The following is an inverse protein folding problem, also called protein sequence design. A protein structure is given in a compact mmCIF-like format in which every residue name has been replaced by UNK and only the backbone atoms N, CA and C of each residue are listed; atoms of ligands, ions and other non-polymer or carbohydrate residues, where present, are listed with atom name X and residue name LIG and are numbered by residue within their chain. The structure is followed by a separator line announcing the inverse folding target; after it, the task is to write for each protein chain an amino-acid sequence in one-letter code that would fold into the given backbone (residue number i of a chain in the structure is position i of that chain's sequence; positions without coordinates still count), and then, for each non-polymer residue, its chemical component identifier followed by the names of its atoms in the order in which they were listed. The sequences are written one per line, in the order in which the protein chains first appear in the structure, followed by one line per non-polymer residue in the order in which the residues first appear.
data_IF_157750721729
#
_entry.id   IF_157750721729
#
_cell.length_a   1.000
_cell.length_b   1.000
_cell.length_c   1.000
_cell.angle_alpha   90.00
_cell.angle_beta   90.00
_cell.angle_gamma   90.00
#
_symmetry.space_group_name_H-M   'P 1'
#
loop_
_entity.id
_entity.type
_entity.pdbx_description
1 polymer ?
#
# COMPACT_ATOMS: atom_id res chain seq x y z
N UNK A 1 37.20 -12.48 -13.39
CA UNK A 1 35.52 -12.78 -12.77
C UNK A 1 34.60 -12.64 -13.57
N UNK A 2 33.16 -13.15 -13.04
CA UNK A 2 31.98 -12.39 -14.06
C UNK A 2 32.07 -11.15 -14.25
N UNK A 3 31.31 -10.67 -15.60
CA UNK A 3 31.17 -9.61 -15.46
C UNK A 3 29.44 -9.88 -15.22
N UNK A 4 28.87 -8.56 -14.10
CA UNK A 4 27.62 -8.92 -13.56
C UNK A 4 27.02 -7.20 -14.01
N UNK A 5 25.79 -7.19 -15.02
CA UNK A 5 25.33 -5.76 -14.65
C UNK A 5 24.49 -6.02 -14.03
N UNK A 6 24.00 -5.07 -13.26
CA UNK A 6 22.53 -4.91 -12.05
C UNK A 6 21.91 -4.01 -13.19
N UNK A 7 20.70 -4.27 -13.55
CA UNK A 7 19.59 -3.36 -13.67
C UNK A 7 19.48 -2.18 -12.41
N UNK A 8 18.67 -1.40 -12.77
CA UNK A 8 18.53 0.06 -11.73
C UNK A 8 17.10 -0.60 -11.45
N UNK A 9 17.20 0.20 -9.39
CA UNK A 9 15.74 0.06 -9.38
C UNK A 9 14.44 0.74 -10.41
N UNK A 10 13.46 0.10 -9.81
CA UNK A 10 12.25 0.21 -10.97
C UNK A 10 10.83 0.40 -9.97
N UNK A 11 11.03 1.17 -9.47
CA UNK A 11 10.22 1.33 -8.66
C UNK A 11 9.21 2.15 -8.93
N UNK A 12 9.15 3.36 -9.68
CA UNK A 12 9.71 4.59 -10.54
C UNK A 12 8.70 3.88 -11.83
N UNK A 13 9.37 2.85 -12.07
CA UNK A 13 9.06 2.86 -13.90
C UNK A 13 7.18 2.91 -14.24
N UNK A 14 7.25 3.57 -15.44
CA UNK A 14 6.18 3.74 -16.19
C UNK A 14 4.94 2.53 -16.09
N UNK A 15 5.27 1.78 -16.41
CA UNK A 15 4.86 0.21 -16.71
C UNK A 15 3.61 -0.64 -15.35
N UNK A 16 4.83 -0.30 -14.28
CA UNK A 16 4.61 -0.47 -13.09
C UNK A 16 3.41 0.67 -12.77
N UNK A 17 3.54 1.76 -12.58
CA UNK A 17 3.00 3.28 -11.72
C UNK A 17 1.39 3.30 -12.73
N UNK A 18 1.66 3.35 -13.50
CA UNK A 18 0.54 3.26 -14.61
C UNK A 18 -0.97 2.06 -14.60
N UNK A 19 -0.29 0.85 -14.65
CA UNK A 19 -0.89 -0.23 -14.62
C UNK A 19 -1.48 -0.12 -12.78
N UNK A 20 -1.31 0.14 -11.84
CA UNK A 20 -1.29 0.23 -10.57
C UNK A 20 -2.22 1.80 -10.23
N UNK A 21 -2.17 2.42 -11.11
CA UNK A 21 -3.25 3.27 -10.86
C UNK A 21 -4.28 2.99 -11.86
N UNK A 22 -4.23 1.82 -12.86
CA UNK A 22 -5.52 2.12 -13.66
C UNK A 22 -6.03 0.54 -12.42
N UNK A 23 -5.65 -0.20 -11.94
CA UNK A 23 -6.30 -1.01 -11.00
C UNK A 23 -6.90 -0.03 -10.04
N UNK A 24 -6.05 0.74 -9.32
CA UNK A 24 -6.85 1.41 -8.21
C UNK A 24 -8.03 2.19 -8.59
N UNK A 25 -8.23 2.95 -9.85
CA UNK A 25 -9.22 3.26 -10.71
C UNK A 25 -10.40 2.73 -10.46
N UNK A 26 -10.17 1.24 -10.89
CA UNK A 26 -10.92 0.20 -11.33
C UNK A 26 -11.98 -0.19 -9.52
N UNK A 27 -10.83 -0.44 -8.20
CA UNK A 27 -11.84 -0.54 -7.14
C UNK A 27 -12.26 0.39 -6.85
N UNK A 28 -11.62 2.03 -6.77
CA UNK A 28 -12.21 2.97 -6.16
C UNK A 28 -14.21 2.83 -7.20
N UNK A 29 -13.98 2.62 -8.49
CA UNK A 29 -15.18 2.29 -9.58
C UNK A 29 -16.32 1.53 -9.02
N UNK A 30 -15.63 0.24 -8.44
CA UNK A 30 -16.78 -1.12 -7.84
C UNK A 30 -16.62 -0.48 -6.32
N UNK A 31 -16.18 0.37 -5.55
CA UNK A 31 -16.41 0.62 -4.10
C UNK A 31 -17.46 1.96 -4.36
N UNK A 32 -17.69 2.60 -6.07
CA UNK A 32 -18.88 3.84 -5.74
C UNK A 32 -18.11 4.64 -5.46
N UNK A 33 -16.55 5.07 -5.02
CA UNK A 33 -15.78 6.09 -4.81
C UNK A 33 -14.66 6.27 -5.64
N UNK A 34 -15.67 6.42 -7.00
CA UNK A 34 -14.99 6.86 -8.11
C UNK A 34 -14.95 8.56 -8.32
N UNK A 35 -13.74 9.41 -9.71
CA UNK A 35 -13.74 10.67 -9.53
C UNK A 35 -14.63 11.58 -8.27
N UNK A 36 -13.84 12.16 -7.42
CA UNK A 36 -14.51 13.01 -6.25
C UNK A 36 -15.59 12.47 -5.49
N UNK A 37 -15.24 10.81 -5.24
CA UNK A 37 -15.18 10.24 -3.67
C UNK A 37 -14.34 10.86 -2.65
N UNK A 38 -14.25 10.32 -1.56
CA UNK A 38 -13.51 10.42 -0.18
C UNK A 38 -12.61 9.38 0.35
N UNK A 39 -12.60 8.33 -0.23
CA UNK A 39 -11.99 6.81 -0.03
C UNK A 39 -10.80 7.01 0.60
N UNK A 40 -10.39 6.72 1.76
CA UNK A 40 -8.80 6.77 1.38
C UNK A 40 -7.74 5.88 1.02
N UNK A 41 -6.77 6.08 0.70
CA UNK A 41 -6.14 4.84 -0.13
C UNK A 41 -4.88 4.17 0.77
N UNK A 42 -4.74 2.72 1.00
CA UNK A 42 -3.93 2.68 1.49
C UNK A 42 -2.83 1.47 0.35
N UNK A 43 -1.49 2.83 0.68
CA UNK A 43 -0.30 1.61 -0.22
C UNK A 43 0.38 1.11 0.40
N UNK A 44 0.29 -0.43 0.46
CA UNK A 44 0.79 -1.34 0.72
C UNK A 44 2.28 -2.51 0.48
N UNK A 45 3.10 -2.46 1.28
CA UNK A 45 4.27 -3.15 0.78
C UNK A 45 4.79 -3.94 2.21
N UNK A 46 5.64 -4.97 2.50
CA UNK A 46 6.05 -5.64 3.25
C UNK A 46 7.08 -5.18 3.79
N UNK A 47 6.43 -5.28 5.43
CA UNK A 47 7.64 -4.81 6.32
C UNK A 47 8.51 -4.94 6.59
N UNK A 48 9.76 -4.27 6.89
CA UNK A 48 10.89 -4.54 6.95
C UNK A 48 11.87 -4.21 8.55
N UNK A 49 12.79 -4.78 9.30
CA UNK A 49 13.41 -4.75 10.32
C UNK A 49 13.46 -2.79 9.95
N UNK A 50 13.65 -1.68 10.94
CA UNK A 50 13.31 -0.62 11.10
C UNK A 50 15.16 -0.16 10.99
N UNK A 51 16.10 -1.05 11.07
CA UNK A 51 17.75 -0.97 11.14
C UNK A 51 18.04 -1.27 9.61
N UNK A 52 17.14 -2.33 9.05
CA UNK A 52 17.27 -2.64 7.71
C UNK A 52 16.75 -1.38 6.81
N UNK A 53 15.81 -0.53 7.50
CA UNK A 53 15.19 0.00 6.24
C UNK A 53 16.49 1.45 6.53
N UNK A 54 16.63 2.22 8.00
CA UNK A 54 17.68 2.83 7.60
C UNK A 54 18.85 2.95 7.06
N UNK A 55 19.28 2.18 6.24
CA UNK A 55 20.57 1.67 5.85
C UNK A 55 20.02 1.72 4.03
N UNK A 56 19.30 1.04 3.80
CA UNK A 56 18.77 1.41 2.37
C UNK A 56 17.58 2.50 1.83
N UNK A 57 17.00 3.05 0.73
CA UNK A 57 15.99 3.34 0.48
C UNK A 57 14.63 3.05 0.35
N UNK A 58 14.23 2.16 0.56
CA UNK A 58 13.34 0.94 0.60
C UNK A 58 12.08 1.91 0.97
N UNK A 59 12.09 2.27 2.13
CA UNK A 59 10.66 2.92 1.99
C UNK A 59 11.03 4.16 1.75
N UNK A 60 11.55 4.84 1.17
CA UNK A 60 11.48 6.40 0.29
C UNK A 60 10.86 5.92 -1.50
N UNK A 61 11.59 4.62 -1.69
CA UNK A 61 11.30 4.36 -3.16
C UNK A 61 9.19 3.60 -2.98
N UNK A 62 8.95 3.14 -1.94
CA UNK A 62 7.79 3.42 -1.83
C UNK A 62 7.12 3.62 -1.47
N UNK A 63 7.18 5.12 -0.99
CA UNK A 63 6.52 6.38 -0.35
C UNK A 63 6.56 7.19 -2.02
N UNK A 64 7.84 7.35 -2.73
CA UNK A 64 8.03 7.67 -3.84
C UNK A 64 6.60 7.00 -4.92
N UNK A 65 6.80 5.84 -5.17
CA UNK A 65 5.93 4.89 -5.91
C UNK A 65 4.72 5.13 -5.58
N UNK A 66 4.05 5.21 -4.28
CA UNK A 66 2.51 5.61 -3.95
C UNK A 66 2.08 6.73 -4.18
N UNK A 67 2.72 8.05 -4.02
CA UNK A 67 2.91 9.32 -4.50
C UNK A 67 2.45 9.37 -6.27
N UNK A 68 3.52 8.73 -7.21
CA UNK A 68 2.99 8.74 -7.92
C UNK A 68 1.91 7.65 -8.81
N UNK A 69 1.76 6.94 -7.62
CA UNK A 69 0.06 6.02 -8.23
C UNK A 69 -0.95 6.98 -8.02
N UNK A 70 -0.67 7.74 -6.68
CA UNK A 70 -1.99 8.19 -6.64
C UNK A 70 -1.93 9.62 -7.09
N UNK A 71 -1.04 10.40 -7.86
CA UNK A 71 -0.98 11.44 -8.19
C UNK A 71 -1.59 11.02 -9.81
N UNK A 72 -1.33 9.45 -10.42
CA UNK A 72 -2.29 9.49 -11.58
C UNK A 72 -3.58 8.87 -11.48
N UNK A 73 -4.18 8.01 -10.64
CA UNK A 73 -5.17 7.47 -10.07
C UNK A 73 -6.25 9.04 -9.81
N UNK A 74 -6.39 9.92 -9.00
CA UNK A 74 -6.86 11.26 -8.60
C UNK A 74 -5.85 12.20 -8.75
N UNK A 75 -5.84 12.84 -9.78
CA UNK A 75 -5.00 13.92 -10.30
C UNK A 75 -5.42 15.30 -9.81
N UNK A 76 -6.67 15.02 -9.23
CA UNK A 76 -7.68 16.40 -8.33
C UNK A 76 -6.94 16.17 -6.83
N UNK A 77 -6.96 15.21 -6.32
CA UNK A 77 -6.05 15.23 -4.79
C UNK A 77 -7.56 15.27 -3.62
N UNK A 78 -8.42 14.41 -4.38
CA UNK A 78 -9.99 14.29 -3.51
C UNK A 78 -9.70 13.14 -2.41
N UNK A 79 -8.51 12.14 -2.82
CA UNK A 79 -8.72 11.08 -1.83
C UNK A 79 -7.31 11.21 -1.56
N UNK A 80 -7.69 10.98 0.03
CA UNK A 80 -6.32 10.85 1.09
C UNK A 80 -5.78 9.48 1.09
N UNK A 81 -4.17 9.54 1.17
CA UNK A 81 -3.34 8.30 1.37
C UNK A 81 -2.27 8.42 2.82
N UNK A 82 -2.03 6.90 2.70
CA UNK A 82 -0.82 6.13 4.02
C UNK A 82 -0.30 4.96 2.89
N UNK A 83 0.83 5.37 3.29
CA UNK A 83 1.99 4.14 3.06
C UNK A 83 1.53 3.13 4.12
N UNK A 84 1.52 1.98 3.95
CA UNK A 84 1.13 1.02 5.37
C UNK A 84 2.20 -0.42 5.15
N UNK A 85 2.28 -1.05 5.89
CA UNK A 85 2.95 -2.02 5.90
C UNK A 85 2.51 -3.72 6.32
N UNK A 86 3.06 -4.47 5.56
CA UNK A 86 1.90 -5.92 6.17
C UNK A 86 3.18 -6.91 6.75
N UNK A 87 2.35 -8.29 7.04
CA UNK A 87 3.82 -9.35 6.74
C UNK A 87 4.88 -9.31 7.68
N UNK A 88 4.40 -8.56 9.12
CA UNK A 88 5.67 -9.00 9.65
C UNK A 88 5.90 -9.99 10.26
N UNK A 89 7.13 -10.86 9.84
CA UNK A 89 7.23 -11.71 10.77
C UNK A 89 8.41 -11.65 11.63
N UNK A 90 8.64 -10.78 12.46
CA UNK A 90 9.74 -11.17 13.42
C UNK A 90 9.70 -11.48 14.59
N UNK A 91 10.81 -11.78 15.52
CA UNK A 91 10.73 -11.91 17.07
C UNK A 91 10.18 -10.71 17.85
N UNK A 92 9.16 -11.15 19.36
CA UNK A 92 8.52 -9.54 19.50
C UNK A 92 9.73 -8.50 20.25
N UNK A 93 10.09 -7.56 20.11
CA UNK A 93 10.83 -6.63 20.77
C UNK A 93 11.68 -6.09 19.71
N UNK A 94 11.99 -6.53 18.29
CA UNK A 94 12.01 -5.74 17.09
C UNK A 94 11.15 -4.90 16.54
N UNK A 95 11.95 -3.65 16.20
CA UNK A 95 10.44 -2.50 15.58
C UNK A 95 10.99 -2.88 14.29
N UNK A 96 9.43 -2.39 13.46
CA UNK A 96 9.55 -2.99 11.89
C UNK A 96 8.87 -1.94 11.90
N UNK A 97 8.67 -1.60 10.00
CA UNK A 97 8.15 -0.32 9.37
C UNK A 97 6.55 -0.40 10.07
N UNK A 98 6.39 0.81 10.30
CA UNK A 98 4.77 1.15 10.57
C UNK A 98 4.12 2.20 9.86
N UNK A 99 2.90 2.37 10.00
CA UNK A 99 2.12 1.54 10.53
C UNK A 99 1.78 0.11 9.75
N UNK A 100 0.96 -1.16 10.66
CA UNK A 100 0.59 -1.96 9.69
C UNK A 100 -0.89 -1.67 9.35
N UNK A 101 -0.95 -2.10 8.34
CA UNK A 101 -2.78 -2.22 7.50
C UNK A 101 -3.63 -2.38 8.47
N UNK A 102 -3.48 -3.14 9.25
CA UNK A 102 -4.92 -3.65 10.18
C UNK A 102 -5.07 -2.19 11.21
N UNK A 103 -4.03 -2.07 11.64
CA UNK A 103 -4.00 -1.14 13.13
C UNK A 103 -4.29 0.53 12.09
N UNK A 104 -3.76 0.60 10.77
CA UNK A 104 -4.38 1.71 10.55
C UNK A 104 -5.73 1.76 9.77
N UNK A 105 -6.58 0.81 9.29
CA UNK A 105 -8.00 1.00 9.42
C UNK A 105 -8.82 1.07 10.34
N UNK A 106 -8.26 0.33 11.54
CA UNK A 106 -8.86 0.97 13.06
C UNK A 106 -9.10 2.69 12.95
N UNK A 107 -7.73 2.93 12.84
CA UNK A 107 -7.65 4.24 13.05
C UNK A 107 -8.23 4.89 12.12
N UNK A 108 -8.01 4.73 11.22
CA UNK A 108 -9.17 5.08 9.97
C UNK A 108 -10.53 5.65 10.31
N UNK A 109 -10.91 4.56 10.70
CA UNK A 109 -12.92 4.15 11.06
C UNK A 109 -12.84 5.17 12.16
N UNK A 110 -12.03 4.93 13.47
CA UNK A 110 -12.25 5.85 14.31
C UNK A 110 -12.22 7.27 14.34
N UNK A 111 -11.33 7.67 13.01
CA UNK A 111 -11.37 9.43 12.65
C UNK A 111 -12.44 9.38 11.83
N UNK A 112 -13.48 8.30 11.55
CA UNK A 112 -14.79 8.14 10.73
C UNK A 112 -14.75 8.12 9.12
N UNK A 113 -13.78 7.59 9.01
CA UNK A 113 -13.16 7.34 7.52
C UNK A 113 -14.30 5.80 7.00
N UNK A 114 -15.01 5.81 5.96
CA UNK A 114 -16.03 4.93 5.87
C UNK A 114 -15.66 4.01 4.62
N UNK A 115 -14.53 3.78 3.78
CA UNK A 115 -14.49 3.62 2.80
C UNK A 115 -12.49 3.76 2.70
N UNK A 116 -11.66 2.63 2.08
CA UNK A 116 -10.64 2.28 2.23
C UNK A 116 -10.29 1.74 0.24
N UNK A 117 -9.49 2.24 -0.59
CA UNK A 117 -8.76 1.57 -0.96
C UNK A 117 -7.30 1.03 -1.42
N UNK A 118 -7.33 -0.25 -0.98
CA UNK A 118 -5.96 -0.94 -1.00
C UNK A 118 -5.05 -1.00 -2.26
N UNK A 119 -4.00 -0.72 -2.29
CA UNK A 119 -3.41 -1.22 -3.64
C UNK A 119 -1.87 -1.34 -3.16
N UNK A 120 -1.58 -2.64 -3.17
CA UNK A 120 -0.66 -3.81 -2.86
C UNK A 120 1.00 -3.05 -3.64
N UNK A 121 1.56 -2.01 -3.66
CA UNK A 121 2.31 -1.54 -4.53
C UNK A 121 3.84 -2.21 -4.17
N UNK A 122 4.20 -2.78 -3.12
CA UNK A 122 5.41 -3.47 -2.57
C UNK A 122 5.59 -4.75 -3.61
N UNK A 123 4.40 -5.28 -4.40
CA UNK A 123 4.25 -6.21 -5.23
C UNK A 123 4.03 -6.41 -6.55
N UNK A 124 4.65 -6.83 -7.37
CA UNK A 124 4.49 -6.97 -8.81
C UNK A 124 3.76 -8.09 -9.21
N UNK A 125 3.35 -9.45 -8.32
CA UNK A 125 2.62 -10.12 -8.56
C UNK A 125 1.75 -11.10 -7.17
N UNK A 126 0.21 -11.25 -7.53
CA UNK A 126 -0.10 -11.89 -5.99
C UNK A 126 1.00 -13.02 -5.44
N UNK A 127 0.34 -12.83 -4.38
CA UNK A 127 1.33 -13.98 -3.59
C UNK A 127 0.25 -14.27 -2.78
N UNK A 128 0.69 -15.40 -0.99
CA UNK A 128 0.48 -15.80 0.06
C UNK A 128 -0.10 -14.51 0.87
N UNK A 129 1.11 -13.76 0.79
CA UNK A 129 0.77 -12.53 1.82
C UNK A 129 -0.14 -11.13 0.71
N UNK A 130 -0.93 -11.28 0.04
CA UNK A 130 -1.62 -10.46 -0.44
C UNK A 130 -2.93 -10.93 -0.40
N UNK A 131 -3.31 -12.55 -0.85
CA UNK A 131 -4.53 -13.13 -0.71
C UNK A 131 -4.75 -13.32 0.81
N UNK A 132 -4.01 -13.66 2.02
CA UNK A 132 -4.23 -13.97 3.19
C UNK A 132 -4.20 -12.48 4.05
N UNK A 133 -3.19 -11.46 4.43
CA UNK A 133 -2.95 -10.09 4.94
C UNK A 133 -3.83 -9.37 4.28
N UNK A 134 -4.43 -9.04 3.04
CA UNK A 134 -5.13 -8.21 2.30
C UNK A 134 -6.56 -8.77 2.01
N UNK A 135 -6.68 -9.66 1.43
CA UNK A 135 -8.36 -10.46 1.33
C UNK A 135 -9.10 -11.20 2.51
N UNK A 136 -8.24 -11.39 3.25
CA UNK A 136 -8.88 -12.10 4.49
C UNK A 136 -8.40 -11.15 5.60
N UNK A 137 -7.53 -10.69 6.13
CA UNK A 137 -7.17 -9.79 7.64
C UNK A 137 -7.44 -8.82 7.06
N UNK A 138 -7.11 -7.94 6.31
CA UNK A 138 -7.56 -6.45 6.32
C UNK A 138 -9.34 -6.18 5.86
N UNK A 139 -9.43 -7.27 5.41
CA UNK A 139 -10.51 -7.30 4.70
C UNK A 139 -11.63 -7.53 6.08
N UNK A 140 -11.35 -8.54 6.40
CA UNK A 140 -12.30 -8.80 7.76
C UNK A 140 -12.03 -7.75 8.54
N UNK A 141 -10.75 -7.03 9.16
CA UNK A 141 -10.79 -5.89 9.88
C UNK A 141 -11.28 -4.86 9.69
N UNK A 142 -11.68 -4.29 8.21
CA UNK A 142 -12.37 -2.61 7.72
C UNK A 142 -13.80 -3.55 7.68
N UNK A 143 -14.81 -4.68 7.32
CA UNK A 143 -15.61 -5.41 7.70
C UNK A 143 -16.12 -4.68 9.61
N UNK A 144 -15.41 -5.39 10.01
CA UNK A 144 -15.63 -5.33 11.58
C UNK A 144 -15.30 -3.75 12.31
N UNK A 145 -15.04 -3.29 11.26
CA UNK A 145 -14.74 -1.63 12.30
C UNK A 145 -15.57 -0.61 11.09
N UNK A 146 -16.68 -1.35 10.18
CA UNK A 146 -18.00 -0.67 9.29
C UNK A 146 -17.26 0.19 8.02
N UNK A 147 -16.16 0.11 7.84
CA UNK A 147 -15.29 0.21 6.67
C UNK A 147 -15.65 -0.66 5.64
N UNK A 148 -15.88 0.30 4.42
CA UNK A 148 -16.07 -0.53 3.32
C UNK A 148 -15.25 -1.14 2.23
#
# INVERSE_FOLDING_TARGET
APLIDRIRPHHDHPGLIETAADRLREALAVLGNGPGGDAHLLFSAHSIPCDQATICDYAEQVDEAAGLVAGRADPAGHHSWDVVWQSRSGRPGVPWLEPDISDRIDALAADGVRAVAVSPIGFPVENFEIAWDLDVEAARRAQAAGVA
#
